data_IF_777987530386
#
_entry.id   IF_777987530386
#
_cell.length_a   1.000
_cell.length_b   1.000
_cell.length_c   1.000
_cell.angle_alpha   90.00
_cell.angle_beta   90.00
_cell.angle_gamma   90.00
#
_symmetry.space_group_name_H-M   'P 1'
#
loop_
_entity.id
_entity.type
_entity.pdbx_description
1 polymer ?
#
# COMPACT_ATOMS: atom_id res chain seq x y z
N UNK A 1 -33.28 -9.27 11.78
CA UNK A 1 -31.97 -8.51 10.92
C UNK A 1 -31.57 -10.21 10.78
N UNK A 2 -31.30 -9.61 8.99
CA UNK A 2 -30.07 -10.99 8.55
C UNK A 2 -29.16 -10.87 9.25
N UNK A 3 -28.16 -12.29 10.16
CA UNK A 3 -27.17 -11.88 10.25
C UNK A 3 -26.26 -11.99 9.47
N UNK A 4 -24.94 -11.54 9.27
CA UNK A 4 -23.70 -11.62 8.50
C UNK A 4 -23.06 -13.03 8.76
N UNK A 5 -23.18 -13.19 7.09
CA UNK A 5 -22.78 -14.49 7.26
C UNK A 5 -21.70 -14.94 8.16
N UNK A 6 -21.19 -16.53 8.61
CA UNK A 6 -20.04 -16.42 8.98
C UNK A 6 -18.89 -18.17 8.68
N UNK A 7 -17.53 -17.92 8.47
CA UNK A 7 -17.20 -18.67 8.56
C UNK A 7 -17.31 -20.12 9.70
N UNK A 8 -17.65 -21.43 8.81
CA UNK A 8 -17.52 -22.30 9.29
C UNK A 8 -16.66 -23.11 9.97
N UNK A 9 -15.34 -22.40 10.37
CA UNK A 9 -13.97 -22.69 11.10
C UNK A 9 -13.73 -21.95 12.39
N UNK A 10 -13.70 -22.35 13.20
CA UNK A 10 -13.57 -21.88 14.31
C UNK A 10 -12.21 -20.94 15.12
N UNK A 11 -11.22 -20.96 13.90
CA UNK A 11 -10.18 -19.79 13.51
C UNK A 11 -9.28 -19.83 12.27
N UNK A 12 -9.30 -19.08 11.90
CA UNK A 12 -8.83 -19.01 10.03
C UNK A 12 -7.55 -17.80 9.81
N UNK A 13 -7.04 -17.87 11.01
CA UNK A 13 -5.69 -16.79 10.90
C UNK A 13 -4.85 -18.00 9.99
N UNK A 14 -4.41 -19.00 9.94
CA UNK A 14 -3.45 -19.77 8.63
C UNK A 14 -4.11 -19.96 7.76
N UNK A 15 -5.51 -19.76 7.32
CA UNK A 15 -6.00 -19.72 6.01
C UNK A 15 -5.61 -17.84 5.42
N UNK A 16 -5.83 -16.87 6.54
CA UNK A 16 -4.99 -15.92 5.71
C UNK A 16 -3.72 -15.88 5.60
N UNK A 17 -3.01 -16.50 6.22
CA UNK A 17 -1.67 -16.37 6.14
C UNK A 17 -1.24 -17.14 4.96
N UNK A 18 -2.11 -18.56 4.60
CA UNK A 18 -2.05 -18.80 3.70
C UNK A 18 -2.09 -17.87 2.10
N UNK A 19 -3.32 -17.33 2.16
CA UNK A 19 -3.75 -16.67 1.26
C UNK A 19 -3.91 -14.96 1.39
N UNK A 20 -3.30 -14.24 2.17
CA UNK A 20 -3.89 -12.77 2.49
C UNK A 20 -4.09 -11.76 1.54
N UNK A 21 -3.96 -11.87 0.51
CA UNK A 21 -4.27 -11.20 -0.70
C UNK A 21 -5.66 -11.22 -0.98
N UNK A 22 -6.12 -12.71 -1.30
CA UNK A 22 -6.84 -12.44 -1.84
C UNK A 22 -8.14 -13.56 -0.61
N UNK A 23 -7.70 -13.48 0.75
CA UNK A 23 -9.03 -14.75 1.43
C UNK A 23 -9.72 -13.78 2.11
N UNK A 24 -10.61 -12.73 1.97
CA UNK A 24 -11.35 -11.73 2.45
C UNK A 24 -12.67 -11.73 1.00
N UNK A 25 -11.74 -11.48 -0.66
CA UNK A 25 -12.60 -11.26 -1.66
C UNK A 25 -13.19 -12.59 -1.86
N UNK A 26 -12.26 -13.61 -1.96
CA UNK A 26 -12.85 -15.47 -2.53
C UNK A 26 -13.71 -15.24 -1.35
N UNK A 27 -13.90 -15.12 -0.19
CA UNK A 27 -14.47 -15.61 1.01
C UNK A 27 -16.37 -14.51 0.53
N UNK A 28 -16.05 -13.68 0.45
CA UNK A 28 -17.42 -12.47 -0.58
C UNK A 28 -18.04 -13.13 -1.44
N UNK A 29 -17.14 -13.42 -2.22
CA UNK A 29 -17.43 -14.13 -3.18
C UNK A 29 -18.37 -15.45 -2.94
N UNK A 30 -17.66 -16.23 -2.49
CA UNK A 30 -18.34 -18.05 -2.08
C UNK A 30 -19.80 -17.26 -1.07
N UNK A 31 -19.76 -16.45 -0.27
CA UNK A 31 -21.36 -15.87 0.67
C UNK A 31 -22.03 -15.30 -0.17
N UNK A 32 -21.46 -14.63 -1.18
CA UNK A 32 -22.69 -13.83 -2.06
C UNK A 32 -22.58 -12.63 -1.17
N UNK A 33 -21.62 -12.24 -0.12
CA UNK A 33 -21.86 -10.92 0.59
C UNK A 33 -21.21 -10.17 0.56
N UNK A 34 -20.74 -8.88 0.52
CA UNK A 34 -19.86 -7.85 0.95
C UNK A 34 -19.06 -8.02 2.48
N UNK A 35 -19.73 -9.05 3.24
CA UNK A 35 -19.40 -8.91 4.52
C UNK A 35 -19.62 -10.08 4.97
N UNK A 36 -18.51 -10.51 5.93
CA UNK A 36 -18.82 -11.96 6.42
C UNK A 36 -18.10 -12.25 7.76
N UNK A 37 -18.21 -12.55 8.79
CA UNK A 37 -17.64 -13.06 10.35
C UNK A 37 -17.05 -14.22 10.65
N UNK A 38 -15.40 -13.85 10.84
CA UNK A 38 -14.66 -15.15 10.89
C UNK A 38 -14.13 -15.13 12.36
N UNK A 39 -13.14 -15.96 12.96
CA UNK A 39 -12.05 -15.48 13.95
C UNK A 39 -10.41 -14.95 13.05
N UNK A 40 -9.82 -14.16 13.68
CA UNK A 40 -8.74 -14.00 13.02
C UNK A 40 -7.78 -13.71 14.69
N UNK A 41 -6.32 -14.26 14.65
CA UNK A 41 -6.03 -13.83 15.93
C UNK A 41 -6.58 -14.05 17.08
N UNK A 42 -7.85 -15.38 17.14
CA UNK A 42 -8.40 -15.36 18.41
C UNK A 42 -9.49 -14.11 18.81
N UNK A 43 -9.70 -13.64 17.76
CA UNK A 43 -10.72 -12.35 17.85
C UNK A 43 -12.03 -12.60 17.00
N UNK A 44 -13.20 -12.17 17.28
CA UNK A 44 -14.47 -11.80 16.71
C UNK A 44 -13.72 -11.00 15.81
N UNK A 45 -14.03 -11.11 13.74
CA UNK A 45 -13.66 -10.38 13.07
C UNK A 45 -15.00 -9.68 11.98
N UNK A 46 -15.34 -9.03 11.74
CA UNK A 46 -15.70 -8.81 10.57
C UNK A 46 -15.15 -8.53 9.27
N UNK A 47 -14.98 -9.38 8.12
CA UNK A 47 -14.02 -8.84 7.09
C UNK A 47 -15.00 -8.38 6.19
N UNK A 48 -14.52 -7.48 4.91
CA UNK A 48 -15.70 -6.22 4.14
C UNK A 48 -14.66 -6.04 3.19
N UNK A 49 -15.05 -6.13 1.92
CA UNK A 49 -14.72 -5.57 1.02
C UNK A 49 -15.57 -4.86 0.17
N UNK A 50 -14.81 -3.60 -1.23
CA UNK A 50 -15.61 -2.70 -2.13
C UNK A 50 -16.12 -1.90 -1.62
N UNK A 51 -16.63 -0.40 -2.24
CA UNK A 51 -16.29 0.49 -2.14
C UNK A 51 -17.41 1.60 -1.06
N UNK A 52 -18.48 0.43 -1.03
CA UNK A 52 -19.10 1.07 -0.18
C UNK A 52 -18.71 0.62 1.19
N UNK A 53 -18.10 -0.33 1.56
CA UNK A 53 -18.00 -1.11 2.29
C UNK A 53 -16.34 -0.26 3.16
N UNK A 54 -15.66 0.32 2.34
CA UNK A 54 -14.66 1.19 2.59
C UNK A 54 -15.17 2.43 3.06
N UNK A 55 -16.05 3.09 2.07
CA UNK A 55 -16.74 4.32 2.92
C UNK A 55 -16.81 4.24 4.38
N UNK A 56 -17.38 3.43 4.54
CA UNK A 56 -18.24 2.93 5.57
C UNK A 56 -16.90 3.05 6.71
N UNK A 57 -15.78 2.18 6.70
CA UNK A 57 -14.42 1.94 7.09
C UNK A 57 -14.41 3.01 7.69
N UNK A 58 -14.12 4.03 7.11
CA UNK A 58 -13.44 5.36 7.27
C UNK A 58 -14.28 6.48 7.89
N UNK A 59 -15.36 6.04 8.15
CA UNK A 59 -16.09 6.92 9.48
C UNK A 59 -15.45 7.02 10.82
N UNK A 60 -15.14 8.01 10.80
CA UNK A 60 -14.82 8.17 12.54
C UNK A 60 -15.69 8.37 13.68
N UNK A 61 -16.81 7.94 13.35
CA UNK A 61 -17.61 8.11 14.43
C UNK A 61 -18.14 6.94 14.55
N UNK A 62 -17.89 5.80 13.27
CA UNK A 62 -17.99 4.51 13.79
C UNK A 62 -16.71 3.32 13.80
N UNK A 63 -15.89 4.12 13.99
CA UNK A 63 -14.55 3.35 13.84
C UNK A 63 -13.79 4.10 14.62
N UNK A 64 -12.77 3.02 15.21
CA UNK A 64 -11.34 3.15 15.96
C UNK A 64 -10.18 2.64 15.44
N UNK A 65 -9.09 3.00 15.57
CA UNK A 65 -7.43 2.35 15.03
C UNK A 65 -6.55 2.22 16.45
N UNK A 66 -7.39 3.21 17.27
CA UNK A 66 -7.01 2.82 18.66
C UNK A 66 -6.82 1.68 19.33
N UNK A 67 -5.50 1.07 19.66
CA UNK A 67 -5.54 -0.74 20.03
C UNK A 67 -5.89 -1.51 19.47
N UNK A 68 -5.82 -1.40 17.72
CA UNK A 68 -6.05 -2.16 16.96
C UNK A 68 -5.18 -2.83 16.91
N UNK A 69 -3.80 -2.44 16.03
CA UNK A 69 -2.63 -3.05 15.89
C UNK A 69 -2.05 -4.00 16.84
N UNK A 70 -1.69 -5.24 16.60
CA UNK A 70 -1.16 -6.17 17.56
C UNK A 70 0.25 -5.49 17.81
N UNK A 71 0.48 -5.94 19.13
CA UNK A 71 1.96 -5.50 19.83
C UNK A 71 2.91 -5.78 19.05
N UNK A 72 3.24 -6.86 18.27
CA UNK A 72 4.17 -7.32 17.66
C UNK A 72 4.25 -6.27 16.44
N UNK A 73 2.95 -5.68 15.63
CA UNK A 73 2.94 -4.83 14.35
C UNK A 73 3.12 -3.40 15.12
N UNK A 74 3.04 -3.16 16.16
CA UNK A 74 3.65 -1.97 16.58
C UNK A 74 4.81 -1.75 16.98
N UNK A 75 5.77 -3.05 17.57
CA UNK A 75 7.04 -3.31 17.55
C UNK A 75 7.53 -3.38 16.59
N UNK A 76 7.00 -3.98 15.16
CA UNK A 76 8.39 -4.05 14.13
C UNK A 76 7.82 -3.30 13.08
N UNK A 77 6.34 -2.87 12.85
CA UNK A 77 5.60 -2.02 11.68
C UNK A 77 5.14 -0.45 12.18
N UNK A 78 4.41 -0.23 12.82
CA UNK A 78 4.17 1.17 12.70
C UNK A 78 4.87 1.81 14.01
N UNK A 79 5.35 1.35 14.79
CA UNK A 79 6.12 1.38 15.81
C UNK A 79 5.26 1.94 17.32
N UNK A 80 5.50 2.26 18.22
CA UNK A 80 5.13 2.57 19.63
C UNK A 80 4.60 3.90 19.75
N UNK A 81 3.34 4.39 19.66
CA UNK A 81 3.54 5.92 19.77
C UNK A 81 3.04 6.26 18.62
N UNK A 82 3.23 5.77 16.72
CA UNK A 82 2.86 5.52 15.61
C UNK A 82 1.50 7.09 15.63
N UNK A 83 1.35 7.35 14.66
CA UNK A 83 0.02 7.96 13.92
C UNK A 83 -0.98 7.03 13.46
N UNK A 84 -0.53 6.23 13.22
CA UNK A 84 -1.29 4.85 13.04
C UNK A 84 -2.11 4.04 13.89
N UNK A 85 -2.08 4.57 15.10
CA UNK A 85 -2.26 4.08 16.62
C UNK A 85 -3.50 5.42 17.40
N UNK A 86 -3.42 6.48 16.90
CA UNK A 86 -3.86 7.65 17.38
C UNK A 86 -5.49 7.79 16.77
N UNK A 87 -6.48 8.18 17.35
CA UNK A 87 -7.52 8.87 16.93
C UNK A 87 -7.94 10.17 17.49
N UNK A 88 -8.93 11.12 16.36
CA UNK A 88 -9.22 12.08 17.16
C UNK A 88 -8.26 13.97 16.86
N UNK A 89 -8.11 14.62 17.56
CA UNK A 89 -7.61 15.40 17.86
C UNK A 89 -6.13 15.27 17.70
N UNK A 90 -5.41 14.07 18.76
CA UNK A 90 -4.18 13.44 18.36
C UNK A 90 -3.34 13.37 16.97
N UNK A 91 -4.22 12.64 16.81
CA UNK A 91 -4.01 11.47 15.25
C UNK A 91 -4.25 12.88 14.59
N UNK A 92 -4.97 13.78 14.11
CA UNK A 92 -5.08 15.05 13.22
C UNK A 92 -4.02 16.17 13.37
N UNK A 93 -3.34 16.18 14.31
CA UNK A 93 -2.64 16.95 14.52
C UNK A 93 -0.99 16.30 14.56
N UNK A 94 -1.27 15.17 14.77
CA UNK A 94 0.48 14.35 13.86
C UNK A 94 0.37 14.18 12.63
N UNK A 95 -0.75 14.12 12.10
CA UNK A 95 -1.15 13.90 10.71
C UNK A 95 -0.98 15.55 10.05
N UNK A 96 -0.85 16.15 10.64
CA UNK A 96 -0.94 17.55 9.62
C UNK A 96 0.98 17.59 9.70
N UNK A 97 1.83 17.18 10.54
CA UNK A 97 2.96 16.89 10.27
C UNK A 97 3.11 16.07 9.42
N UNK A 98 3.35 14.99 8.97
CA UNK A 98 3.10 14.16 7.86
C UNK A 98 2.90 15.18 6.81
N UNK A 99 1.64 16.00 6.57
CA UNK A 99 0.82 16.97 5.55
C UNK A 99 1.96 17.75 4.99
N UNK A 100 2.87 18.55 5.99
CA UNK A 100 3.20 19.87 5.70
C UNK A 100 4.54 19.33 4.97
N UNK A 101 4.88 17.93 4.77
CA UNK A 101 5.84 17.79 3.81
C UNK A 101 5.17 17.37 2.82
N UNK A 102 4.48 17.38 2.50
CA UNK A 102 3.55 16.76 1.11
C UNK A 102 3.62 17.83 0.04
N UNK A 103 3.94 19.30 0.30
CA UNK A 103 3.54 20.14 -0.37
C UNK A 103 4.12 19.93 -1.59
N UNK A 104 3.53 20.40 -2.74
CA UNK A 104 3.78 19.72 -4.45
C UNK A 104 5.06 20.60 -4.55
N UNK A 105 5.58 21.49 -4.11
CA UNK A 105 7.26 21.86 -4.99
C UNK A 105 8.53 20.84 -4.03
N UNK A 106 7.60 20.19 -2.97
CA UNK A 106 8.50 19.34 -2.35
C UNK A 106 9.13 17.85 -3.07
N UNK A 107 7.53 17.41 -3.26
CA UNK A 107 7.48 15.96 -4.25
C UNK A 107 8.23 16.95 -5.78
N UNK A 108 8.24 17.85 -6.35
CA UNK A 108 8.75 17.79 -7.37
C UNK A 108 10.47 18.14 -7.51
N UNK A 109 10.71 18.37 -6.28
CA UNK A 109 12.09 18.23 -5.91
C UNK A 109 12.62 16.76 -5.49
N UNK A 110 12.07 16.02 -4.80
CA UNK A 110 12.02 14.30 -4.60
C UNK A 110 12.33 13.92 -5.99
N UNK A 111 11.83 13.91 -7.21
CA UNK A 111 11.48 13.40 -8.74
C UNK A 111 12.96 14.04 -8.82
N UNK A 112 13.56 15.42 -8.67
CA UNK A 112 14.78 15.44 -9.10
C UNK A 112 15.79 14.58 -8.20
N UNK A 113 15.74 14.13 -7.22
CA UNK A 113 16.71 13.77 -6.19
C UNK A 113 16.56 12.67 -6.77
N UNK A 114 15.34 11.79 -7.20
CA UNK A 114 15.26 10.57 -6.83
C UNK A 114 16.08 10.05 -8.69
N UNK A 115 15.76 10.93 -9.62
CA UNK A 115 16.79 11.27 -10.93
C UNK A 115 17.82 11.32 -11.02
N UNK A 116 18.58 11.81 -9.85
CA UNK A 116 19.66 12.00 -9.92
C UNK A 116 20.42 11.01 -9.07
N UNK A 117 19.89 9.98 -8.44
CA UNK A 117 20.79 9.31 -7.97
C UNK A 117 20.58 7.68 -8.43
N UNK A 118 19.09 7.85 -9.61
CA UNK A 118 19.17 6.56 -10.87
C UNK A 118 20.19 6.87 -11.90
N UNK A 119 20.58 8.28 -12.13
CA UNK A 119 21.38 8.45 -12.69
C UNK A 119 23.03 8.13 -12.68
N UNK A 120 23.18 8.10 -10.99
CA UNK A 120 24.57 7.72 -10.30
C UNK A 120 24.48 6.02 -10.26
N UNK A 121 23.32 5.19 -10.23
CA UNK A 121 23.40 3.91 -9.67
C UNK A 121 23.31 3.67 -11.47
N UNK A 122 22.90 3.86 -12.78
CA UNK A 122 22.88 3.80 -13.95
C UNK A 122 24.70 3.60 -14.34
N UNK A 123 25.08 4.24 -13.78
CA UNK A 123 26.96 4.38 -14.21
C UNK A 123 27.44 3.20 -13.51
N UNK A 124 27.13 3.31 -12.30
CA UNK A 124 27.23 1.41 -11.63
C UNK A 124 27.11 0.38 -12.14
N UNK A 125 25.65 0.60 -12.76
CA UNK A 125 24.93 -1.03 -13.25
C UNK A 125 25.91 -1.07 -14.77
N UNK A 126 25.50 -0.08 -15.39
CA UNK A 126 26.72 -0.16 -16.75
C UNK A 126 28.01 -1.03 -16.48
N UNK A 127 29.00 -1.37 -15.30
CA UNK A 127 30.16 -1.53 -15.25
C UNK A 127 29.78 -2.96 -14.23
N UNK A 128 28.68 -3.80 -14.16
CA UNK A 128 28.59 -4.53 -13.56
C UNK A 128 27.46 -5.86 -14.64
N UNK A 129 28.27 -6.89 -14.33
CA UNK A 129 27.41 -8.25 -15.63
C UNK A 129 26.00 -8.46 -15.13
N UNK A 130 25.30 -8.38 -14.16
CA UNK A 130 23.68 -7.91 -13.78
C UNK A 130 23.50 -7.40 -12.32
N UNK A 131 22.55 -7.25 -12.41
CA UNK A 131 22.03 -6.51 -10.80
C UNK A 131 20.42 -7.20 -10.87
N UNK A 132 20.33 -7.02 -9.53
CA UNK A 132 18.77 -7.76 -8.77
C UNK A 132 18.06 -5.97 -8.77
N UNK A 133 17.10 -5.74 -9.83
CA UNK A 133 16.58 -4.51 -9.51
C UNK A 133 15.73 -4.15 -8.71
N UNK A 134 14.79 -5.24 -7.74
CA UNK A 134 14.18 -4.82 -6.83
C UNK A 134 15.54 -4.49 -5.42
N UNK A 135 16.42 -4.88 -5.23
CA UNK A 135 17.42 -4.14 -4.20
C UNK A 135 18.21 -3.01 -4.57
N UNK A 136 19.17 -2.63 -5.73
CA UNK A 136 18.90 -1.65 -6.29
C UNK A 136 18.13 -0.45 -6.28
N UNK A 137 16.86 -0.57 -6.63
CA UNK A 137 15.93 0.14 -6.54
C UNK A 137 15.55 0.52 -4.87
N UNK A 138 15.03 -0.36 -4.39
CA UNK A 138 15.20 -0.27 -2.75
C UNK A 138 16.06 0.80 -2.04
N UNK A 139 17.76 0.85 -2.51
CA UNK A 139 18.75 1.41 -2.07
C UNK A 139 18.22 2.74 -3.03
N UNK A 140 18.44 3.10 -3.81
CA UNK A 140 18.05 4.55 -4.52
C UNK A 140 17.03 5.10 -4.14
N UNK A 141 15.69 4.57 -3.88
CA UNK A 141 14.62 5.28 -3.45
C UNK A 141 14.96 5.66 -1.78
N UNK A 142 15.57 5.14 -1.42
CA UNK A 142 15.59 4.98 0.33
C UNK A 142 16.56 6.32 0.43
N UNK A 143 17.90 5.97 -0.47
CA UNK A 143 18.87 7.56 -0.34
C UNK A 143 18.08 8.58 -1.02
N UNK A 144 16.81 8.81 -1.93
CA UNK A 144 16.81 9.97 -2.51
C UNK A 144 15.18 9.97 -1.65
N UNK A 145 14.56 9.39 -0.50
CA UNK A 145 14.00 10.20 0.05
C UNK A 145 14.58 10.22 1.70
N UNK A 146 16.17 9.68 1.71
CA UNK A 146 16.75 10.20 2.49
C UNK A 146 17.43 12.07 2.62
N UNK A 147 17.69 11.82 1.45
CA UNK A 147 18.17 13.73 1.06
C UNK A 147 17.15 14.59 0.85
N UNK A 148 15.69 14.01 0.23
CA UNK A 148 14.62 14.68 0.55
C UNK A 148 14.40 15.68 1.61
N UNK A 149 13.77 14.13 2.99
CA UNK A 149 13.60 14.59 4.41
C UNK A 149 14.66 15.47 5.28
N UNK A 150 15.97 15.69 4.71
CA UNK A 150 16.85 16.60 5.76
C UNK A 150 16.90 16.22 6.80
N UNK A 151 16.60 15.14 7.97
CA UNK A 151 16.68 14.87 8.41
C UNK A 151 17.57 12.83 8.98
N UNK A 152 17.60 12.24 7.47
CA UNK A 152 17.03 11.50 7.34
C UNK A 152 17.71 9.84 7.24
N UNK A 153 19.13 9.88 7.89
CA UNK A 153 19.85 8.60 7.79
C UNK A 153 18.90 7.79 9.08
N UNK A 154 18.60 8.21 9.78
CA UNK A 154 18.34 7.48 11.18
C UNK A 154 16.93 7.41 10.63
N UNK A 155 15.29 8.34 10.19
CA UNK A 155 14.87 7.87 10.03
C UNK A 155 14.47 7.16 8.73
N UNK A 156 15.05 7.32 7.28
CA UNK A 156 15.23 6.09 6.45
C UNK A 156 15.41 4.25 6.61
N UNK A 157 16.38 4.33 7.63
CA UNK A 157 17.19 3.16 8.49
C UNK A 157 15.78 2.51 9.19
N UNK A 158 15.19 3.38 9.39
CA UNK A 158 14.17 2.78 10.31
C UNK A 158 12.62 2.20 9.75
N UNK A 159 12.71 2.95 8.72
CA UNK A 159 11.17 2.90 7.55
C UNK A 159 11.78 1.49 6.86
N UNK A 160 13.35 1.23 6.40
CA UNK A 160 13.87 0.28 6.24
C UNK A 160 13.95 -1.11 6.98
N UNK A 161 14.11 -0.91 7.87
CA UNK A 161 14.06 -2.05 9.56
C UNK A 161 11.99 -2.58 9.34
N UNK A 162 11.77 -1.39 9.21
CA UNK A 162 10.10 -1.72 9.99
C UNK A 162 9.01 -2.60 8.69
N UNK A 163 9.04 -1.77 7.45
CA UNK A 163 7.54 -1.70 6.89
C UNK A 163 7.52 -2.76 5.99
N UNK A 164 6.79 -3.86 5.73
CA UNK A 164 5.89 -4.41 4.52
C UNK A 164 4.58 -4.07 4.38
N UNK A 165 4.27 -4.00 2.70
CA UNK A 165 3.52 -3.23 2.10
C UNK A 165 1.71 -3.38 2.38
N UNK A 166 1.33 -4.32 3.80
CA UNK A 166 -0.15 -4.51 3.69
C UNK A 166 -1.07 -5.07 2.72
N UNK A 167 -1.96 -6.54 3.09
CA UNK A 167 -2.81 -6.65 2.50
C UNK A 167 -4.25 -6.42 2.50
N UNK A 168 -4.29 -6.00 3.80
CA UNK A 168 -6.01 -5.62 4.52
C UNK A 168 -5.36 -4.52 5.79
N UNK A 169 -5.90 -3.11 6.29
CA UNK A 169 -5.99 -2.57 7.28
C UNK A 169 -7.61 -3.08 8.31
N UNK A 170 -7.16 -2.54 9.77
CA UNK A 170 -7.53 -3.17 10.66
C UNK A 170 -8.23 -2.39 11.48
N UNK A 171 -9.50 -1.89 12.07
CA UNK A 171 -10.01 -1.11 13.00
C UNK A 171 -11.38 -2.00 13.83
N UNK A 172 -11.72 -0.96 15.15
CA UNK A 172 -12.35 -1.53 16.13
C UNK A 172 -13.92 -0.51 15.91
N UNK A 173 -15.17 -1.36 16.18
CA UNK A 173 -16.21 -0.78 16.24
C UNK A 173 -16.76 0.17 17.55
N UNK A 174 -16.72 1.19 17.37
CA UNK A 174 -16.71 2.13 18.51
C UNK A 174 -17.63 2.23 19.58
N UNK A 175 -19.35 2.04 18.72
CA UNK A 175 -20.67 1.81 19.61
C UNK A 175 -21.51 0.83 18.22
N UNK A 176 -22.57 0.62 18.60
CA UNK A 176 -23.53 -0.40 18.38
C UNK A 176 -23.95 0.27 17.12
N UNK A 177 -24.14 -0.68 16.01
CA UNK A 177 -24.80 0.25 14.70
C UNK A 177 -24.96 -1.11 13.63
N UNK A 178 -26.41 -0.10 12.89
CA UNK A 178 -26.50 -1.01 11.73
C UNK A 178 -26.08 -0.17 10.51
N UNK A 179 -25.75 -1.34 8.84
CA UNK A 179 -25.24 -1.38 7.81
C UNK A 179 -25.91 -2.30 7.09
N UNK A 180 -26.57 -1.78 5.76
CA UNK A 180 -27.13 -2.96 5.01
C UNK A 180 -27.72 -4.03 5.67
N UNK A 181 -28.93 -3.40 6.70
CA UNK A 181 -29.31 -4.46 7.70
C UNK A 181 -28.50 -5.30 8.59
N UNK A 182 -27.12 -5.35 8.42
CA UNK A 182 -26.42 -6.35 9.26
C UNK A 182 -26.15 -5.43 10.42
N UNK A 183 -26.04 -5.88 11.89
CA UNK A 183 -25.63 -5.31 13.37
C UNK A 183 -23.91 -5.18 12.92
N UNK A 184 -23.15 -4.25 13.33
CA UNK A 184 -22.07 -4.04 13.99
C UNK A 184 -21.86 -4.00 15.52
N UNK A 185 -21.68 -5.19 16.56
CA UNK A 185 -21.31 -4.44 17.88
C UNK A 185 -20.16 -3.39 18.30
N UNK A 186 -20.10 -3.21 19.07
CA UNK A 186 -19.22 -2.17 19.97
C UNK A 186 -17.94 -3.62 20.21
N UNK A 187 -16.80 -2.96 20.46
CA UNK A 187 -15.72 -3.55 20.13
C UNK A 187 -15.32 -4.58 19.27
N UNK A 188 -16.22 -4.66 18.23
CA UNK A 188 -15.65 -5.86 17.38
C UNK A 188 -14.66 -5.31 16.41
N UNK A 189 -13.64 -6.38 16.27
CA UNK A 189 -12.91 -6.05 15.00
C UNK A 189 -12.80 -5.99 13.84
N UNK A 190 -12.42 -5.07 12.98
CA UNK A 190 -12.95 -5.50 11.48
C UNK A 190 -12.28 -5.19 10.69
N UNK A 191 -12.13 -6.13 9.87
CA UNK A 191 -10.68 -6.01 8.85
C UNK A 191 -11.18 -5.45 7.34
N UNK A 192 -10.85 -4.06 6.56
CA UNK A 192 -11.19 -3.69 5.23
C UNK A 192 -9.83 -4.89 4.45
N UNK A 193 -10.94 -5.15 3.11
CA UNK A 193 -9.70 -6.06 1.91
C UNK A 193 -9.29 -4.46 0.76
N UNK A 194 -7.76 -4.29 0.73
CA UNK A 194 -7.87 -3.80 0.17
C UNK A 194 -7.34 -3.88 -1.21
N UNK A 195 -6.80 -5.23 -1.28
CA UNK A 195 -6.89 -6.02 -2.32
C UNK A 195 -8.16 -6.42 -3.00
N UNK A 196 -8.64 -6.51 -3.02
CA UNK A 196 -10.55 -6.90 -3.01
C UNK A 196 -10.79 -5.80 -3.86
N UNK A 197 -10.87 -5.04 -2.97
CA UNK A 197 -11.21 -3.07 -3.47
C UNK A 197 -11.22 -2.92 -4.65
N UNK A 198 -10.09 -2.69 -4.76
CA UNK A 198 -8.84 -2.54 -6.24
C UNK A 198 -8.86 -3.62 -6.91
N UNK A 199 -9.64 -4.73 -7.04
CA UNK A 199 -9.93 -5.32 -7.89
C UNK A 199 -11.67 -6.21 -7.93
N UNK A 200 -12.19 -4.91 -7.86
CA UNK A 200 -13.65 -5.16 -7.80
C UNK A 200 -13.90 -4.59 -9.04
N UNK A 201 -15.07 -6.11 -9.72
CA UNK A 201 -15.17 -6.07 -11.40
C UNK A 201 -16.61 -4.87 -11.41
N UNK A 202 -17.19 -4.25 -9.59
CA UNK A 202 -18.21 -3.21 -10.08
C UNK A 202 -17.29 -1.97 -10.46
N UNK A 203 -16.29 -1.52 -9.92
CA UNK A 203 -15.39 -0.64 -10.34
C UNK A 203 -14.65 -0.98 -11.29
N UNK A 204 -14.16 -1.97 -11.99
CA UNK A 204 -13.20 -1.70 -12.98
C UNK A 204 -13.68 -2.92 -13.55
N UNK A 205 -13.49 -2.64 -15.21
CA UNK A 205 -13.92 -3.53 -16.44
C UNK A 205 -13.37 -4.53 -15.79
N UNK A 206 -12.02 -5.04 -16.46
CA UNK A 206 -11.38 -6.37 -16.19
C UNK A 206 -10.14 -5.61 -15.17
N UNK A 207 -10.53 -6.04 -14.19
CA UNK A 207 -9.67 -6.07 -12.97
C UNK A 207 -8.60 -6.49 -12.76
N UNK A 208 -8.43 -8.13 -13.43
CA UNK A 208 -6.92 -8.78 -13.40
C UNK A 208 -6.01 -8.04 -14.78
N UNK A 209 -6.52 -7.22 -15.55
CA UNK A 209 -5.71 -7.10 -16.59
C UNK A 209 -4.81 -5.58 -16.40
N UNK A 210 -3.76 -5.29 -16.70
CA UNK A 210 -3.08 -4.32 -16.55
C UNK A 210 -3.50 -3.56 -17.92
N UNK A 211 -4.23 -2.02 -17.82
CA UNK A 211 -4.31 -1.69 -18.63
C UNK A 211 -4.53 0.08 -18.03
N UNK A 212 -3.53 0.79 -18.01
CA UNK A 212 -3.26 2.21 -17.52
C UNK A 212 -4.16 3.17 -18.33
N UNK A 213 -4.84 2.77 -19.49
CA UNK A 213 -6.00 4.25 -20.01
C UNK A 213 -7.50 4.09 -18.83
N UNK A 214 -7.73 2.33 -18.48
CA UNK A 214 -8.76 2.59 -17.26
C UNK A 214 -8.68 4.20 -16.76
N UNK A 215 -7.73 4.37 -15.80
CA UNK A 215 -7.30 5.38 -15.28
C UNK A 215 -8.09 6.86 -15.92
N UNK A 216 -8.13 6.98 -17.17
CA UNK A 216 -8.88 7.93 -17.84
C UNK A 216 -10.46 8.85 -17.41
N UNK A 217 -10.72 7.11 -17.19
CA UNK A 217 -12.74 7.27 -16.79
C UNK A 217 -12.59 7.15 -15.58
N UNK A 218 -11.53 7.06 -14.25
CA UNK A 218 -11.93 6.92 -13.09
C UNK A 218 -12.44 7.97 -12.45
N UNK A 219 -12.97 8.29 -11.70
CA UNK A 219 -14.27 9.64 -11.23
C UNK A 219 -13.44 10.35 -10.21
N UNK A 220 -12.17 9.52 -9.88
CA UNK A 220 -11.18 9.74 -8.54
C UNK A 220 -12.07 10.02 -6.93
N UNK A 221 -12.67 8.90 -6.59
CA UNK A 221 -13.27 8.72 -6.28
C UNK A 221 -11.98 7.80 -4.97
N UNK A 222 -12.38 8.22 -3.66
CA UNK A 222 -11.33 8.20 -2.45
C UNK A 222 -11.73 6.76 -2.00
N UNK A 223 -12.63 5.91 -2.46
CA UNK A 223 -13.13 4.69 -1.64
C UNK A 223 -13.27 3.37 -2.68
N UNK A 224 -13.28 4.07 -4.17
CA UNK A 224 -13.33 2.56 -5.01
C UNK A 224 -11.79 2.28 -5.53
N UNK A 225 -10.58 3.42 -5.57
CA UNK A 225 -9.03 2.83 -5.25
C UNK A 225 -8.44 3.31 -3.83
N UNK A 226 -7.82 2.11 -3.01
CA UNK A 226 -7.57 2.47 -2.03
C UNK A 226 -6.35 1.52 -1.59
N UNK A 227 -5.42 1.89 -2.83
CA UNK A 227 -4.05 0.84 -2.51
C UNK A 227 -3.15 1.13 -1.04
N UNK A 228 -3.37 2.42 -1.03
CA UNK A 228 -2.62 3.30 0.07
C UNK A 228 -3.61 4.02 1.44
N UNK A 229 -4.57 3.45 1.12
CA UNK A 229 -6.07 3.74 2.14
C UNK A 229 -6.97 4.99 1.63
N UNK A 230 -8.71 4.68 2.07
CA UNK A 230 -9.26 5.69 1.12
C UNK A 230 -9.88 6.32 2.44
N UNK A 231 -10.49 7.22 1.89
CA UNK A 231 -10.73 8.44 2.94
C UNK A 231 -10.18 9.82 2.23
N UNK A 232 -9.90 11.11 3.29
CA UNK A 232 -9.42 12.29 3.51
C UNK A 232 -8.32 12.02 3.78
N UNK A 233 -6.92 12.76 3.11
CA UNK A 233 -5.31 12.84 3.98
C UNK A 233 -5.53 13.22 4.95
N UNK A 234 -6.10 14.11 5.52
CA UNK A 234 -5.89 15.31 6.61
C UNK A 234 -6.61 14.74 7.56
N UNK A 235 -7.81 14.05 7.70
CA UNK A 235 -8.74 13.69 8.32
C UNK A 235 -8.42 12.27 8.79
N UNK A 236 -8.43 11.30 7.71
CA UNK A 236 -8.34 9.53 7.87
C UNK A 236 -7.17 9.50 7.77
N UNK A 237 -6.74 8.00 8.35
CA UNK A 237 -5.74 7.15 7.89
C UNK A 237 -5.20 7.24 6.71
N UNK A 238 -5.73 8.01 5.90
CA UNK A 238 -5.39 7.45 4.45
C UNK A 238 -3.80 8.08 4.12
N UNK A 239 -3.20 7.31 3.48
CA UNK A 239 -1.63 7.26 3.72
C UNK A 239 -1.01 8.79 2.85
N UNK A 240 -0.09 9.78 3.64
CA UNK A 240 0.11 10.52 3.58
C UNK A 240 1.23 10.79 2.14
N UNK A 241 1.75 9.48 2.05
CA UNK A 241 2.94 9.46 1.43
C UNK A 241 2.82 8.49 0.37
N UNK A 242 1.30 9.06 -0.07
CA UNK A 242 0.64 8.44 -1.50
C UNK A 242 1.19 9.26 -3.32
N UNK A 243 1.85 10.37 -2.98
CA UNK A 243 2.32 11.81 -3.32
C UNK A 243 3.55 11.25 -4.01
N UNK A 244 4.71 10.80 -2.68
CA UNK A 244 5.90 10.17 -2.91
C UNK A 244 5.90 9.18 -3.82
N UNK A 245 5.14 8.09 -3.45
CA UNK A 245 5.55 6.75 -4.13
C UNK A 245 4.70 6.85 -5.14
N UNK A 246 3.71 7.79 -6.40
CA UNK A 246 3.09 7.86 -7.58
C UNK A 246 4.59 8.54 -8.38
N UNK A 247 5.10 9.67 -7.65
CA UNK A 247 6.32 10.21 -8.24
C UNK A 247 7.30 9.23 -8.15
N UNK A 248 7.55 9.00 -7.52
CA UNK A 248 9.17 8.18 -7.53
C UNK A 248 8.88 6.84 -8.53
N UNK A 249 7.50 6.45 -8.26
CA UNK A 249 7.31 5.44 -9.65
C UNK A 249 7.29 5.67 -11.31
N UNK A 250 6.86 6.85 -11.01
CA UNK A 250 6.69 7.79 -12.62
C UNK A 250 8.37 8.01 -12.73
N UNK A 251 9.36 8.69 -12.00
CA UNK A 251 10.38 8.39 -12.39
C UNK A 251 11.47 7.61 -12.98
N UNK A 252 10.79 6.48 -11.61
CA UNK A 252 11.45 5.08 -12.11
C UNK A 252 10.92 4.28 -13.03
N UNK A 253 9.80 4.59 -13.87
CA UNK A 253 8.93 4.02 -15.20
C UNK A 253 9.57 4.83 -16.27
N UNK A 254 10.28 6.24 -16.23
CA UNK A 254 10.23 7.01 -17.23
C UNK A 254 12.42 6.76 -17.64
N UNK A 255 12.58 6.38 -16.25
CA UNK A 255 13.96 6.01 -16.00
C UNK A 255 14.38 4.49 -16.74
N UNK A 256 13.51 3.85 -16.62
CA UNK A 256 13.73 2.12 -16.96
C UNK A 256 13.16 1.92 -18.28
N UNK A 257 12.07 2.94 -19.09
CA UNK A 257 12.00 3.14 -20.59
C UNK A 257 12.40 3.82 -21.12
N UNK A 258 13.32 4.98 -20.82
CA UNK A 258 14.29 5.66 -21.75
C UNK A 258 15.77 5.79 -21.54
N UNK A 259 15.93 6.14 -19.94
CA UNK A 259 17.04 6.29 -19.27
C UNK A 259 18.23 5.16 -19.77
N UNK A 260 17.83 4.07 -19.40
CA UNK A 260 18.85 2.61 -19.61
C UNK A 260 18.11 1.73 -20.86
N UNK A 261 18.84 1.24 -21.52
CA UNK A 261 18.59 -0.11 -22.18
C UNK A 261 19.52 -1.04 -21.02
N UNK A 262 18.75 -2.39 -20.98
CA UNK A 262 19.20 -3.98 -20.24
C UNK A 262 18.52 -4.70 -20.93
N UNK A 263 19.35 -6.22 -20.70
CA UNK A 263 18.60 -7.09 -20.94
C UNK A 263 17.57 -8.29 -20.13
N UNK A 264 16.64 -8.79 -19.92
CA UNK A 264 16.27 -9.77 -18.98
C UNK A 264 16.25 -10.91 -19.30
N UNK A 265 17.23 -11.56 -18.72
CA UNK A 265 17.58 -13.03 -18.55
C UNK A 265 16.57 -13.82 -18.24
N UNK A 266 16.78 -15.34 -18.75
CA UNK A 266 15.47 -16.08 -18.16
C UNK A 266 15.52 -16.30 -16.92
N UNK A 267 13.95 -16.08 -15.67
CA UNK A 267 13.76 -16.21 -14.17
C UNK A 267 12.82 -16.22 -13.97
N UNK A 268 12.75 -16.35 -12.78
CA UNK A 268 11.04 -16.81 -12.55
C UNK A 268 10.36 -15.86 -12.18
N UNK A 269 10.11 -15.28 -12.78
CA UNK A 269 8.82 -14.17 -12.65
C UNK A 269 7.43 -14.04 -11.91
N UNK A 270 6.96 -15.40 -11.61
CA UNK A 270 5.55 -15.67 -11.21
C UNK A 270 6.04 -15.16 -9.49
N UNK A 271 4.54 -14.28 -9.12
CA UNK A 271 4.75 -13.98 -8.19
C UNK A 271 3.99 -14.75 -6.98
N UNK A 272 4.75 -14.55 -5.70
CA UNK A 272 4.15 -15.25 -4.70
C UNK A 272 2.92 -14.48 -3.57
N UNK A 273 1.70 -15.35 -4.20
CA UNK A 273 1.05 -14.60 -3.30
C UNK A 273 0.49 -14.79 -1.60
N UNK A 274 1.17 -15.61 -1.34
CA UNK A 274 1.63 -16.33 0.43
C UNK A 274 2.41 -15.48 0.76
N UNK A 275 3.55 -15.15 0.04
CA UNK A 275 4.30 -13.83 0.50
C UNK A 275 3.95 -12.88 0.84
N UNK A 276 4.34 -11.92 2.24
CA UNK A 276 4.10 -10.56 2.66
C UNK A 276 5.46 -9.79 2.51
N UNK A 277 5.75 -9.15 1.77
CA UNK A 277 4.64 -8.37 0.32
C UNK A 277 5.01 -9.22 -0.73
N UNK A 278 3.83 -9.35 -1.43
CA UNK A 278 4.19 -9.94 -2.10
C UNK A 278 5.04 -9.24 -3.39
N UNK A 279 6.15 -10.23 -3.93
CA UNK A 279 7.42 -9.96 -5.17
C UNK A 279 7.67 -10.99 -5.87
N UNK A 280 7.94 -10.49 -7.58
CA UNK A 280 8.44 -11.71 -8.15
C UNK A 280 9.78 -12.53 -7.28
N UNK A 281 9.47 -14.29 -7.59
CA UNK A 281 10.53 -14.80 -7.09
C UNK A 281 12.39 -14.54 -7.64
N UNK A 282 12.43 -13.94 -8.46
CA UNK A 282 13.86 -13.68 -9.02
C UNK A 282 13.91 -12.18 -8.55
N UNK A 283 13.11 -11.59 -8.18
CA UNK A 283 13.47 -10.34 -7.73
C UNK A 283 13.63 -9.13 -8.82
N UNK A 284 13.27 -9.81 -9.82
CA UNK A 284 13.86 -8.82 -11.44
C UNK A 284 15.30 -8.53 -11.68
N UNK A 285 15.85 -9.56 -11.90
CA UNK A 285 17.36 -10.04 -12.79
C UNK A 285 17.28 -8.55 -13.99
N UNK A 286 18.42 -8.23 -14.10
CA UNK A 286 18.84 -7.24 -15.55
C UNK A 286 20.49 -7.48 -15.74
N UNK A 287 20.53 -7.46 -16.92
CA UNK A 287 21.83 -7.24 -17.03
C UNK A 287 22.38 -6.64 -18.33
N UNK A 288 23.34 -6.82 -18.78
CA UNK A 288 24.15 -5.52 -19.84
C UNK A 288 23.94 -3.88 -19.70
N UNK A 289 23.69 -3.72 -18.49
CA UNK A 289 22.62 -2.35 -18.67
C UNK A 289 24.15 -1.60 -19.42
N UNK A 290 23.12 -0.23 -19.94
CA UNK A 290 23.91 0.68 -20.86
C UNK A 290 22.92 1.95 -20.53
N UNK A 291 23.57 3.11 -19.95
CA UNK A 291 23.17 4.40 -20.20
C UNK A 291 22.91 5.13 -21.61
N UNK A 292 21.19 5.74 -21.96
CA UNK A 292 21.05 5.99 -23.26
C UNK A 292 21.61 7.11 -22.97
N UNK A 293 22.55 8.16 -24.14
CA UNK A 293 22.98 9.34 -24.28
C UNK A 293 21.42 10.33 -24.57
N UNK A 294 21.63 11.40 -23.64
CA UNK A 294 20.55 12.45 -23.73
C UNK A 294 19.60 12.46 -22.22
N UNK A 295 19.66 11.50 -21.48
CA UNK A 295 18.89 10.83 -20.65
C UNK A 295 19.13 11.79 -19.31
N UNK A 296 20.21 12.63 -19.69
CA UNK A 296 20.57 13.36 -18.43
C UNK A 296 19.67 15.15 -19.09
N UNK A 297 19.67 15.11 -20.02
CA UNK A 297 19.05 16.37 -20.87
C UNK A 297 17.62 17.04 -20.39
N UNK A 298 16.88 15.78 -21.02
CA UNK A 298 15.52 16.09 -20.93
C UNK A 298 14.68 16.31 -19.52
N UNK A 299 15.50 15.87 -18.41
CA UNK A 299 14.36 15.45 -17.08
C UNK A 299 14.93 17.28 -16.24
N UNK A 300 15.38 18.30 -16.99
CA UNK A 300 15.65 19.37 -16.55
C UNK A 300 14.42 20.80 -17.05
N UNK A 301 14.02 20.31 -18.33
CA UNK A 301 12.70 20.46 -18.94
C UNK A 301 11.28 20.26 -19.25
N UNK A 302 10.98 19.71 -17.41
CA UNK A 302 9.38 19.74 -17.44
C UNK A 302 8.91 19.66 -16.19
#
# INVERSE_FOLDING_TARGET
MPEIPRDKWPESTLALLRDPYQFISKRCRRYWSDLFQTRLMFRKTICMTGPEAAALFYDEDRFTREGVAPGWLKKTLFGKGGVQGLDGEAHQHRKQMFMSLMAPERIDRLGSIATNWCGIYARKWAGMDQIVLYEEVNEILSRAVCDWAGYADLFAQEVRRLYPFFPAVMARVRHDFDWKGFHFPEGRLVALDLYGTNHDPRTWEEPEAFQPEQFRRWDGCPFNFIPQGGGDHHKNHRCPGEWIAIELIKVSSNFLAGGVRYDVPEQDLSIDYARLPALPKSRFVIRNVRLLEGATREIKNR
#
